data_IF_541962351376
#
_entry.id   IF_541962351376
#
_cell.length_a   1.000
_cell.length_b   1.000
_cell.length_c   1.000
_cell.angle_alpha   90.00
_cell.angle_beta   90.00
_cell.angle_gamma   90.00
#
_symmetry.space_group_name_H-M   'P 1'
#
loop_
_entity.id
_entity.type
_entity.pdbx_description
1 polymer ?
#
# COMPACT_ATOMS: atom_id res chain seq x y z
N UNK A 1 -16.49 14.62 -7.73
CA UNK A 1 -16.13 14.01 -9.16
C UNK A 1 -15.04 14.89 -9.84
N UNK A 2 -15.23 15.59 -10.26
CA UNK A 2 -14.01 16.35 -10.91
C UNK A 2 -12.51 16.58 -10.05
N UNK A 3 -12.45 16.96 -8.64
CA UNK A 3 -11.68 17.26 -7.61
C UNK A 3 -10.39 15.67 -7.14
N UNK A 4 -11.56 14.75 -7.16
CA UNK A 4 -11.00 13.36 -7.20
C UNK A 4 -10.33 12.59 -8.12
N UNK A 5 -10.84 13.03 -9.42
CA UNK A 5 -10.56 12.63 -10.43
C UNK A 5 -8.85 13.46 -10.77
N UNK A 6 -8.75 14.54 -10.40
CA UNK A 6 -8.02 15.70 -10.70
C UNK A 6 -6.32 15.20 -9.32
N UNK A 7 -6.95 14.80 -8.48
CA UNK A 7 -6.21 14.46 -7.01
C UNK A 7 -5.54 13.40 -7.44
N UNK A 8 -6.31 12.12 -8.06
CA UNK A 8 -5.57 10.84 -8.42
C UNK A 8 -4.98 10.93 -9.85
N UNK A 9 -4.80 12.09 -10.71
CA UNK A 9 -4.04 12.26 -11.76
C UNK A 9 -2.57 12.62 -11.05
N UNK A 10 -3.00 13.31 -10.07
CA UNK A 10 -1.97 13.88 -9.56
C UNK A 10 -1.20 13.01 -8.76
N UNK A 11 -1.74 12.27 -8.08
CA UNK A 11 -1.48 10.94 -7.52
C UNK A 11 -0.47 10.03 -8.44
N UNK A 12 -1.21 9.63 -9.62
CA UNK A 12 -0.51 8.78 -10.52
C UNK A 12 0.91 9.70 -11.43
N UNK A 13 0.88 10.47 -11.87
CA UNK A 13 2.14 11.31 -12.01
C UNK A 13 3.13 11.59 -10.78
N UNK A 14 3.16 11.62 -9.61
CA UNK A 14 4.21 11.40 -9.00
C UNK A 14 4.25 10.36 -8.60
N UNK A 15 3.69 9.32 -8.43
CA UNK A 15 4.46 7.82 -8.49
C UNK A 15 5.17 7.61 -9.61
N UNK A 16 4.74 7.74 -11.02
CA UNK A 16 5.29 7.42 -12.20
C UNK A 16 6.77 8.15 -12.07
N UNK A 17 7.08 9.59 -11.26
CA UNK A 17 8.67 10.28 -11.22
C UNK A 17 9.62 9.04 -10.55
N UNK A 18 8.90 7.83 -9.88
CA UNK A 18 10.22 7.19 -9.30
C UNK A 18 10.39 7.33 -7.85
N UNK A 19 9.56 7.43 -7.31
CA UNK A 19 9.68 8.22 -5.71
C UNK A 19 10.07 6.58 -5.25
N UNK A 20 10.66 7.08 -3.75
CA UNK A 20 10.75 5.86 -2.64
C UNK A 20 10.02 5.84 -2.02
N UNK A 21 9.63 4.58 -1.23
CA UNK A 21 8.48 4.40 -0.66
C UNK A 21 8.94 3.69 0.69
N UNK A 22 9.74 3.88 1.55
CA UNK A 22 9.92 2.64 2.41
C UNK A 22 8.38 2.12 3.01
N UNK A 23 8.91 1.03 3.47
CA UNK A 23 7.92 0.21 4.45
C UNK A 23 8.11 0.53 5.60
N UNK A 24 7.57 0.99 6.45
CA UNK A 24 7.37 1.57 7.88
C UNK A 24 7.30 0.76 8.63
N UNK A 25 8.51 0.41 9.46
CA UNK A 25 8.38 -0.41 10.18
C UNK A 25 7.78 -0.02 11.73
N UNK A 26 6.99 -0.93 12.37
CA UNK A 26 6.85 -0.86 13.79
C UNK A 26 7.83 -0.71 15.14
N UNK A 27 8.05 0.70 15.91
CA UNK A 27 8.48 0.82 16.85
C UNK A 27 8.23 0.23 18.09
N UNK A 28 8.85 -0.09 18.98
CA UNK A 28 8.12 -0.86 19.85
C UNK A 28 9.47 -0.76 21.39
N UNK A 29 8.38 -0.14 22.54
CA UNK A 29 9.29 -0.48 23.65
C UNK A 29 10.30 -1.89 24.24
N UNK A 30 11.05 -1.43 24.58
CA UNK A 30 11.85 -2.80 25.70
C UNK A 30 10.80 -3.62 25.68
N UNK A 31 9.84 -3.44 26.32
CA UNK A 31 8.36 -4.57 26.59
C UNK A 31 7.61 -4.65 26.42
N UNK A 32 7.71 -4.67 24.29
CA UNK A 32 6.93 -4.77 23.55
C UNK A 32 5.68 -3.86 23.46
N UNK A 33 5.33 -2.87 24.17
CA UNK A 33 4.61 -1.56 23.65
C UNK A 33 5.05 -0.58 22.43
N UNK A 34 3.83 -0.28 22.54
CA UNK A 34 3.51 0.69 20.85
C UNK A 34 5.01 1.98 21.47
N UNK A 35 5.94 2.53 20.98
CA UNK A 35 6.44 3.51 21.30
C UNK A 35 6.43 4.69 20.08
N UNK A 36 5.60 5.52 21.17
CA UNK A 36 5.31 6.84 20.11
C UNK A 36 6.23 7.65 19.23
N UNK A 37 6.99 7.80 20.26
CA UNK A 37 8.12 8.74 20.20
C UNK A 37 9.66 8.54 19.15
N UNK A 38 9.64 7.12 18.80
CA UNK A 38 10.57 6.34 17.93
C UNK A 38 9.87 6.25 16.81
N UNK A 39 8.38 5.88 16.87
CA UNK A 39 7.50 5.59 16.16
C UNK A 39 7.65 7.13 15.37
N UNK A 40 6.99 7.99 15.30
CA UNK A 40 7.24 9.37 14.93
C UNK A 40 8.70 9.83 14.65
N UNK A 41 10.13 9.08 15.44
CA UNK A 41 11.37 9.67 14.96
C UNK A 41 11.42 8.69 13.59
N UNK A 42 11.28 7.54 13.18
CA UNK A 42 11.61 6.97 12.12
C UNK A 42 10.51 7.50 11.05
N UNK A 43 9.55 8.22 11.12
CA UNK A 43 8.89 9.37 10.17
C UNK A 43 9.19 10.08 9.81
N UNK A 44 10.14 10.85 10.65
CA UNK A 44 11.13 12.18 10.52
C UNK A 44 12.29 11.79 9.66
N UNK A 45 12.77 10.48 10.07
CA UNK A 45 13.87 9.77 9.15
C UNK A 45 13.99 9.47 7.99
N UNK A 46 12.46 8.98 7.35
CA UNK A 46 12.57 8.41 6.12
C UNK A 46 12.15 9.86 5.02
N UNK A 47 11.48 10.62 5.74
CA UNK A 47 10.99 12.30 5.29
C UNK A 47 12.33 12.84 4.79
N UNK A 48 13.40 13.17 6.10
CA UNK A 48 14.34 13.98 5.79
C UNK A 48 16.05 13.62 5.42
N UNK A 49 15.55 12.03 4.68
CA UNK A 49 16.05 10.77 4.24
C UNK A 49 15.50 11.27 2.05
N UNK A 50 14.74 11.99 2.32
CA UNK A 50 13.96 12.47 0.70
C UNK A 50 12.98 11.46 0.00
N UNK A 51 12.49 10.51 1.17
CA UNK A 51 11.55 9.58 1.33
C UNK A 51 10.77 10.18 -0.13
N UNK A 52 10.25 9.61 -0.92
CA UNK A 52 8.55 10.66 -1.61
C UNK A 52 7.39 10.14 -1.32
N UNK A 53 7.46 8.86 -0.31
CA UNK A 53 6.13 8.48 0.44
C UNK A 53 6.93 7.55 1.52
N UNK A 54 5.57 6.96 1.85
CA UNK A 54 5.42 6.00 3.22
C UNK A 54 4.85 5.25 3.30
N UNK A 55 5.08 3.84 3.15
CA UNK A 55 3.87 2.75 3.72
C UNK A 55 4.11 2.35 4.98
N UNK A 56 2.64 2.44 5.37
CA UNK A 56 2.55 2.19 6.95
C UNK A 56 1.62 0.76 7.18
N UNK A 57 0.97 0.10 8.06
CA UNK A 57 0.14 -1.12 8.48
C UNK A 57 0.40 -1.91 7.36
N UNK A 58 1.84 -2.33 6.68
CA UNK A 58 2.18 -3.14 5.52
C UNK A 58 3.00 -4.23 6.65
N UNK A 59 3.83 -5.47 5.82
CA UNK A 59 4.36 -6.33 6.13
C UNK A 59 5.62 -6.16 7.52
N UNK A 60 6.04 -5.01 6.99
CA UNK A 60 7.19 -4.51 7.59
C UNK A 60 6.94 -3.66 9.64
N UNK A 61 5.34 -2.96 9.21
CA UNK A 61 4.88 -2.37 10.05
C UNK A 61 4.13 -3.70 11.26
N UNK A 62 4.55 -5.02 11.03
CA UNK A 62 3.58 -6.27 11.41
C UNK A 62 2.28 -6.64 11.28
N UNK A 63 1.80 -7.69 10.52
CA UNK A 63 0.34 -7.30 10.88
C UNK A 63 -0.58 -7.70 11.68
N UNK A 64 0.10 -8.08 12.83
CA UNK A 64 -0.25 -7.85 14.23
C UNK A 64 -1.24 -7.03 14.55
N UNK A 65 -0.32 -5.55 14.18
CA UNK A 65 -1.45 -4.26 14.85
C UNK A 65 -3.09 -4.41 14.54
N UNK A 66 -3.80 -4.87 14.22
CA UNK A 66 -5.39 -5.47 13.32
C UNK A 66 -5.88 -6.24 14.52
N UNK A 67 -5.03 -7.27 15.48
CA UNK A 67 -5.33 -7.64 16.56
C UNK A 67 -5.90 -7.11 17.50
N UNK A 68 -7.42 -7.39 18.08
CA UNK A 68 -8.23 -6.41 18.91
C UNK A 68 -7.45 -6.46 20.46
N UNK A 69 -6.68 -7.34 20.93
CA UNK A 69 -5.86 -7.26 21.69
C UNK A 69 -4.95 -6.40 21.78
N UNK A 70 -4.05 -6.36 20.38
CA UNK A 70 -3.06 -5.08 20.53
C UNK A 70 -3.84 -3.55 19.89
N UNK A 71 -5.07 -4.00 19.43
CA UNK A 71 -5.60 -2.68 19.04
C UNK A 71 -5.19 -1.65 17.97
N UNK A 72 -3.66 -1.46 17.81
CA UNK A 72 -2.69 -0.87 17.08
C UNK A 72 -3.11 0.00 15.80
N UNK A 73 -3.80 -0.70 14.84
CA UNK A 73 -3.87 -0.47 13.62
C UNK A 73 -4.15 0.98 13.46
N UNK A 74 -5.29 1.58 13.77
CA UNK A 74 -5.76 3.15 14.05
C UNK A 74 -4.70 4.17 14.90
N UNK A 75 -3.84 3.90 15.61
CA UNK A 75 -2.84 4.56 16.39
C UNK A 75 -1.55 4.82 15.53
N UNK A 76 -1.28 3.75 14.83
CA UNK A 76 0.08 3.30 14.17
C UNK A 76 -0.49 4.01 12.65
N UNK A 77 -1.35 4.22 12.31
CA UNK A 77 -1.86 5.01 10.84
C UNK A 77 -1.93 6.64 11.30
N UNK A 78 -3.00 7.11 12.44
CA UNK A 78 -2.68 8.13 12.70
C UNK A 78 -1.65 9.04 12.88
N UNK A 79 -0.62 8.53 13.88
CA UNK A 79 0.81 9.05 14.43
C UNK A 79 1.36 9.10 12.90
N UNK A 80 1.52 8.50 12.10
CA UNK A 80 2.12 8.85 10.59
C UNK A 80 1.44 9.84 9.73
N UNK A 81 0.62 10.11 9.59
CA UNK A 81 -0.16 10.49 8.70
C UNK A 81 0.16 12.10 9.44
N UNK A 82 -0.05 12.24 10.87
CA UNK A 82 0.14 13.83 11.84
C UNK A 82 1.45 14.14 11.71
N UNK A 83 2.85 12.73 11.97
CA UNK A 83 3.97 13.13 11.93
C UNK A 83 4.50 13.71 9.92
N UNK A 84 3.81 13.05 8.96
CA UNK A 84 4.05 13.36 7.40
C UNK A 84 3.62 14.87 7.43
N UNK A 85 2.55 15.05 8.13
CA UNK A 85 2.03 16.23 7.95
C UNK A 85 3.01 17.67 8.52
N UNK A 86 3.42 17.51 9.61
CA UNK A 86 3.99 18.36 10.29
C UNK A 86 5.35 18.68 9.66
N UNK A 87 5.99 17.43 9.04
CA UNK A 87 7.17 17.26 8.21
C UNK A 87 7.13 18.14 6.64
N UNK A 88 5.97 17.55 6.06
CA UNK A 88 5.60 18.37 4.87
C UNK A 88 5.12 19.98 4.99
N UNK A 89 4.64 20.56 5.89
CA UNK A 89 4.39 21.82 6.24
C UNK A 89 5.92 22.76 6.40
N UNK A 90 6.91 21.78 7.42
CA UNK A 90 8.22 22.58 7.71
C UNK A 90 9.19 22.60 6.03
N UNK A 91 8.51 21.19 5.36
CA UNK A 91 9.56 21.38 3.86
C UNK A 91 8.89 21.83 3.16
N UNK A 92 7.70 22.26 2.80
CA UNK A 92 7.23 22.62 1.94
C UNK A 92 7.02 21.80 0.74
N UNK A 93 6.93 20.14 0.87
CA UNK A 93 6.70 19.22 0.22
C UNK A 93 5.62 18.57 0.30
N UNK A 94 5.04 17.40 -0.46
CA UNK A 94 4.21 16.49 -0.06
C UNK A 94 4.68 15.17 -0.33
N UNK A 95 4.45 14.45 0.76
CA UNK A 95 4.92 12.77 0.73
C UNK A 95 3.65 12.35 0.47
N UNK A 96 3.85 11.14 -0.19
CA UNK A 96 2.44 10.01 -0.52
C UNK A 96 2.56 8.85 0.66
N UNK A 97 1.16 9.39 1.28
CA UNK A 97 0.65 8.32 2.18
C UNK A 97 0.31 6.95 1.35
N UNK A 98 0.58 5.63 2.00
CA UNK A 98 0.04 4.32 1.31
C UNK A 98 0.00 3.47 2.82
N UNK A 99 -1.38 3.04 2.83
CA UNK A 99 -1.68 2.04 4.06
C UNK A 99 -2.32 0.88 3.58
N UNK A 100 -1.49 -0.04 4.28
CA UNK A 100 -1.80 -1.74 4.00
C UNK A 100 -3.27 -1.97 4.29
N UNK A 101 -3.48 -2.80 3.92
CA UNK A 101 -4.81 -3.43 3.07
C UNK A 101 -4.82 -4.76 3.60
N UNK A 102 -5.47 -5.35 4.51
CA UNK A 102 -5.78 -6.70 4.61
C UNK A 102 -6.35 -7.55 4.85
N UNK A 103 -6.52 -8.52 4.79
CA UNK A 103 -8.18 -9.55 5.24
C UNK A 103 -9.12 -9.67 4.81
N UNK A 104 -10.43 -10.38 4.68
CA UNK A 104 -11.37 -10.77 3.89
C UNK A 104 -11.94 -9.20 3.53
N UNK A 105 -12.94 -9.18 2.56
CA UNK A 105 -13.59 -7.77 1.63
C UNK A 105 -13.94 -6.91 2.94
N UNK A 106 -14.97 -7.88 4.04
CA UNK A 106 -15.68 -6.29 4.71
C UNK A 106 -14.39 -5.80 5.62
N UNK A 107 -12.96 -6.56 5.99
CA UNK A 107 -12.09 -6.10 6.95
C UNK A 107 -11.02 -5.04 5.85
N UNK A 108 -10.80 -5.47 4.51
CA UNK A 108 -10.16 -4.79 3.71
C UNK A 108 -11.06 -3.07 3.40
N UNK A 109 -11.96 -3.73 3.39
CA UNK A 109 -12.66 -1.90 3.33
C UNK A 109 -12.99 -1.23 4.32
N UNK A 110 -13.09 -1.48 5.47
CA UNK A 110 -13.33 -1.15 6.65
C UNK A 110 -11.39 -0.13 7.02
N UNK A 111 -10.54 -1.15 6.73
CA UNK A 111 -9.49 -0.40 6.70
C UNK A 111 -8.77 0.75 5.57
N UNK A 112 -9.87 0.17 4.41
CA UNK A 112 -9.72 1.64 3.28
C UNK A 112 -10.41 2.70 3.50
N UNK A 113 -11.76 2.51 4.45
CA UNK A 113 -12.27 3.58 5.10
C UNK A 113 -11.47 4.39 5.82
N UNK A 114 -10.84 3.70 6.81
CA UNK A 114 -10.26 4.22 7.96
C UNK A 114 -8.90 5.31 7.51
N UNK A 115 -8.69 4.36 6.30
CA UNK A 115 -7.10 5.02 5.74
C UNK A 115 -7.92 6.23 5.44
N UNK A 116 -8.40 6.40 4.61
CA UNK A 116 -9.17 7.19 3.85
C UNK A 116 -9.43 8.56 4.68
N UNK A 117 -10.08 8.27 5.83
CA UNK A 117 -10.53 9.05 6.98
C UNK A 117 -9.23 9.73 7.26
N UNK A 118 -8.07 9.06 7.63
CA UNK A 118 -7.04 9.70 8.03
C UNK A 118 -6.34 10.30 6.52
N UNK A 119 -6.98 9.96 5.77
CA UNK A 119 -6.18 11.22 4.39
C UNK A 119 -4.88 10.20 4.22
N UNK A 120 -4.69 9.12 4.24
CA UNK A 120 -3.77 8.42 3.29
C UNK A 120 -4.64 8.21 1.81
N UNK A 121 -3.71 8.23 0.68
CA UNK A 121 -4.12 8.60 -1.11
C UNK A 121 -4.11 7.07 -1.69
N UNK A 122 -3.39 6.16 -0.78
CA UNK A 122 -3.60 4.78 -1.45
C UNK A 122 -3.47 3.62 -0.70
N UNK A 123 -4.06 2.43 -1.27
CA UNK A 123 -3.71 1.13 -0.12
C UNK A 123 -3.09 0.46 -0.64
N UNK A 124 -1.84 -0.20 -0.21
CA UNK A 124 -1.18 -1.95 -0.52
C UNK A 124 -2.09 -2.72 -0.13
N UNK A 125 -2.79 -3.24 -0.69
CA UNK A 125 -3.85 -4.41 -0.89
C UNK A 125 -3.24 -5.54 -0.94
N UNK A 126 -2.80 -6.46 0.32
CA UNK A 126 -2.45 -8.05 0.83
C UNK A 126 -3.84 -8.54 0.24
N UNK A 127 -3.53 -9.89 -0.51
CA UNK A 127 -4.27 -10.60 -0.65
C UNK A 127 -3.48 -12.42 0.16
N UNK A 128 -3.33 -12.73 0.98
CA UNK A 128 -2.96 -13.43 1.34
C UNK A 128 -3.94 -14.04 2.56
N UNK A 129 -4.61 -12.92 3.22
CA UNK A 129 -5.85 -13.90 3.32
C UNK A 129 -6.73 -14.67 3.06
N UNK A 130 -6.92 -14.55 1.83
CA UNK A 130 -8.35 -15.47 0.87
C UNK A 130 -6.92 -16.67 -0.09
N UNK A 131 -6.37 -17.60 0.83
CA UNK A 131 -5.47 -18.39 0.32
C UNK A 131 -6.21 -19.34 -0.97
N UNK A 132 -7.97 -19.66 -0.60
CA UNK A 132 -8.26 -20.42 -1.71
C UNK A 132 -9.12 -19.94 -2.37
N UNK A 133 -9.32 -18.27 -2.49
CA UNK A 133 -9.61 -17.76 -3.70
C UNK A 133 -9.57 -17.87 -5.03
N UNK A 134 -10.44 -18.14 -6.18
CA UNK A 134 -10.48 -17.68 -7.10
C UNK A 134 -9.67 -16.39 -7.90
N UNK A 135 -9.38 -16.38 -8.89
CA UNK A 135 -8.37 -15.18 -9.89
C UNK A 135 -9.31 -14.39 -10.03
N UNK A 136 -11.33 -14.99 -10.27
CA UNK A 136 -12.16 -13.58 -10.34
C UNK A 136 -12.82 -13.66 -8.72
N UNK A 137 -12.42 -14.23 -8.09
CA UNK A 137 -12.83 -13.64 -6.11
C UNK A 137 -11.71 -12.46 -6.05
N UNK A 138 -10.44 -12.62 -6.37
CA UNK A 138 -9.53 -12.02 -5.86
C UNK A 138 -9.57 -10.73 -6.65
N UNK A 139 -9.83 -10.79 -8.01
CA UNK A 139 -10.31 -9.45 -8.59
C UNK A 139 -11.58 -8.92 -8.40
N UNK A 140 -12.59 -9.57 -8.03
CA UNK A 140 -14.28 -8.77 -7.08
C UNK A 140 -13.78 -8.35 -6.01
N UNK A 141 -13.10 -9.09 -5.25
CA UNK A 141 -12.73 -8.43 -3.98
C UNK A 141 -11.65 -6.72 -3.93
N UNK A 142 -10.24 -7.17 -5.41
CA UNK A 142 -9.62 -6.04 -5.41
C UNK A 142 -10.58 -4.73 -5.44
N UNK A 143 -11.31 -5.23 -6.70
CA UNK A 143 -12.48 -4.19 -7.59
C UNK A 143 -13.26 -3.64 -6.17
N UNK A 144 -13.55 -4.38 -5.24
CA UNK A 144 -14.86 -3.77 -4.03
C UNK A 144 -13.91 -2.27 -3.25
N UNK A 145 -12.90 -3.18 -3.07
CA UNK A 145 -11.58 -2.21 -2.21
C UNK A 145 -11.67 -0.86 -2.76
N UNK A 146 -11.33 -0.91 -4.47
CA UNK A 146 -10.66 0.12 -4.68
C UNK A 146 -11.60 1.29 -5.33
N UNK A 147 -12.83 0.92 -5.11
CA UNK A 147 -14.29 1.83 -5.14
C UNK A 147 -14.19 2.32 -3.64
N UNK A 148 -13.45 2.29 -2.71
CA UNK A 148 -12.78 3.38 -1.65
C UNK A 148 -11.84 3.81 -1.17
N UNK A 149 -10.88 3.15 -1.51
CA UNK A 149 -9.28 3.83 -1.80
C UNK A 149 -8.29 3.54 -3.25
N UNK A 150 -7.98 4.26 -3.71
CA UNK A 150 -6.71 3.96 -4.87
C UNK A 150 -5.77 3.05 -4.46
N UNK A 151 -5.74 2.09 -5.07
CA UNK A 151 -4.82 0.66 -4.96
C UNK A 151 -3.42 0.55 -5.87
N UNK A 152 -2.50 -0.16 -4.69
CA UNK A 152 -1.21 -0.56 -4.70
C UNK A 152 -2.04 -2.00 -5.01
N UNK A 153 -1.70 -2.70 -6.02
CA UNK A 153 -1.29 -4.03 -5.96
C UNK A 153 0.31 -4.72 -5.50
N UNK A 154 -0.35 -5.85 -4.50
CA UNK A 154 0.86 -6.20 -3.78
C UNK A 154 1.49 -7.96 -4.25
N UNK A 155 2.31 -7.76 -5.07
CA UNK A 155 2.84 -9.34 -5.15
C UNK A 155 3.98 -9.75 -4.54
N UNK A 156 3.68 -10.41 -3.22
CA UNK A 156 4.92 -10.83 -1.77
C UNK A 156 4.52 -12.20 -2.25
N UNK A 157 5.91 -12.90 -2.00
CA UNK A 157 6.25 -14.21 -2.21
C UNK A 157 5.65 -15.20 -1.15
N UNK A 158 5.22 -16.31 -1.29
CA UNK A 158 4.79 -17.18 -0.16
C UNK A 158 5.40 -17.23 1.12
N UNK A 159 6.96 -17.60 0.83
CA UNK A 159 7.69 -17.78 1.88
C UNK A 159 7.69 -16.31 2.84
N UNK A 160 7.43 -15.46 2.76
CA UNK A 160 7.33 -14.02 3.81
C UNK A 160 5.66 -14.02 3.85
N UNK A 161 4.38 -15.02 3.40
CA UNK A 161 2.92 -14.48 3.75
C UNK A 161 2.49 -14.00 2.91
N UNK A 162 2.85 -13.96 1.70
CA UNK A 162 2.21 -13.79 0.39
C UNK A 162 1.62 -15.17 0.01
N UNK A 163 1.26 -15.16 -1.10
CA UNK A 163 0.68 -15.90 -2.21
C UNK A 163 1.54 -15.86 -3.57
N UNK A 164 0.86 -16.85 -4.57
CA UNK A 164 0.82 -16.68 -6.14
C UNK A 164 0.06 -16.07 -6.56
N UNK A 165 0.13 -15.26 -7.37
CA UNK A 165 -1.08 -14.69 -8.51
C UNK A 165 -0.78 -14.85 -9.59
N UNK A 166 -1.90 -15.58 -10.51
CA UNK A 166 -1.57 -16.35 -11.91
C UNK A 166 -1.64 -14.79 -12.89
N UNK A 167 -0.91 -15.32 -13.94
CA UNK A 167 -1.00 -14.02 -15.32
C UNK A 167 -2.45 -13.58 -15.64
N UNK A 168 -3.08 -14.54 -15.47
CA UNK A 168 -4.85 -14.24 -16.04
C UNK A 168 -5.42 -13.02 -14.75
N UNK A 169 -5.24 -13.42 -13.44
CA UNK A 169 -5.16 -12.34 -12.27
C UNK A 169 -4.83 -11.34 -12.60
N UNK A 170 -3.51 -10.93 -12.94
CA UNK A 170 -3.01 -9.80 -12.86
C UNK A 170 -3.42 -9.06 -14.40
N UNK A 171 -3.74 -9.73 -14.99
CA UNK A 171 -4.69 -9.04 -16.53
C UNK A 171 -6.22 -8.53 -16.08
N UNK A 172 -6.48 -9.32 -15.33
CA UNK A 172 -7.92 -8.64 -14.97
C UNK A 172 -7.53 -7.51 -13.88
N UNK A 173 -6.64 -7.79 -12.88
CA UNK A 173 -6.53 -6.54 -11.98
C UNK A 173 -5.85 -5.21 -12.11
N UNK A 174 -5.03 -5.57 -13.46
CA UNK A 174 -4.81 -3.99 -14.41
C UNK A 174 -5.81 -3.15 -14.73
N UNK A 175 -6.65 -3.65 -15.29
CA UNK A 175 -7.79 -3.37 -15.45
C UNK A 175 -8.86 -2.58 -14.71
N UNK A 176 -8.69 -2.78 -13.39
CA UNK A 176 -9.34 -1.94 -12.18
C UNK A 176 -9.30 -0.47 -12.01
N UNK A 177 -9.79 0.22 -12.18
CA UNK A 177 -9.66 1.70 -12.77
C UNK A 177 -8.87 2.13 -11.30
N UNK A 178 -9.88 1.95 -10.11
CA UNK A 178 -8.53 2.16 -8.88
C UNK A 178 -7.32 1.74 -8.56
N UNK A 179 -6.61 1.30 -9.68
CA UNK A 179 -5.41 0.80 -9.07
C UNK A 179 -4.44 1.87 -10.15
N UNK A 180 -3.37 2.29 -9.04
CA UNK A 180 -2.49 3.25 -9.34
C UNK A 180 -1.05 2.86 -9.46
N UNK A 181 -1.10 1.59 -8.83
CA UNK A 181 0.16 1.13 -8.44
C UNK A 181 0.53 -0.04 -8.40
N UNK A 182 1.53 -0.91 -8.39
CA UNK A 182 1.92 -2.43 -8.06
C UNK A 182 3.00 -2.56 -7.34
N UNK A 183 3.11 -2.84 -6.03
CA UNK A 183 4.96 -3.42 -5.67
C UNK A 183 4.75 -4.72 -6.02
N UNK A 184 5.96 -5.41 -6.42
CA UNK A 184 6.17 -6.53 -7.07
C UNK A 184 7.52 -7.10 -6.19
N UNK A 185 7.20 -7.81 -5.26
CA UNK A 185 8.23 -8.52 -4.32
C UNK A 185 8.53 -10.42 -4.33
N UNK A 186 8.23 -10.37 -5.65
CA UNK A 186 8.12 -12.31 -5.54
C UNK A 186 9.65 -13.22 -5.55
N UNK A 187 10.50 -11.58 -5.38
CA UNK A 187 12.23 -12.80 -5.39
C UNK A 187 12.50 -13.37 -7.03
N UNK A 188 10.92 -13.57 -7.92
CA UNK A 188 11.68 -14.37 -9.02
C UNK A 188 10.81 -13.51 -10.17
N UNK A 189 11.82 -13.42 -11.48
CA UNK A 189 11.66 -12.94 -12.25
C UNK A 189 11.06 -13.61 -12.91
N UNK A 190 10.43 -14.34 -13.31
CA UNK A 190 9.33 -15.19 -14.24
C UNK A 190 7.96 -14.38 -13.57
N UNK A 191 7.58 -14.52 -11.89
CA UNK A 191 6.98 -13.90 -11.28
C UNK A 191 6.54 -12.34 -11.66
N UNK A 192 7.50 -11.90 -11.78
CA UNK A 192 7.71 -10.41 -11.99
C UNK A 192 7.42 -10.07 -13.28
N UNK A 193 7.84 -10.83 -14.41
CA UNK A 193 7.66 -10.94 -15.83
C UNK A 193 6.06 -11.14 -15.92
N UNK A 194 5.16 -12.09 -15.38
CA UNK A 194 3.63 -11.81 -15.35
C UNK A 194 2.80 -10.53 -15.34
N UNK A 195 3.22 -9.69 -14.21
CA UNK A 195 2.99 -8.55 -13.96
C UNK A 195 2.96 -7.12 -15.34
N UNK A 196 4.95 -7.34 -15.36
CA UNK A 196 4.96 -6.22 -16.26
C UNK A 196 4.20 -6.79 -17.59
N UNK A 197 4.03 -8.15 -18.00
CA UNK A 197 3.13 -8.52 -19.22
C UNK A 197 2.09 -8.06 -19.21
N UNK A 198 1.29 -8.18 -17.96
CA UNK A 198 0.03 -7.50 -18.01
C UNK A 198 -0.40 -6.16 -18.12
N UNK A 199 0.70 -5.32 -17.16
CA UNK A 199 0.62 -3.74 -17.45
C UNK A 199 1.00 -3.48 -18.72
N UNK A 200 1.70 -3.92 -19.61
CA UNK A 200 2.25 -3.69 -21.00
C UNK A 200 1.30 -3.85 -22.06
N UNK A 201 0.37 -5.08 -21.77
CA UNK A 201 -1.19 -5.07 -22.52
C UNK A 201 -2.00 -4.89 -22.49
N UNK A 202 -2.35 -4.08 -21.10
CA UNK A 202 -3.58 -3.30 -20.91
C UNK A 202 -3.05 -1.86 -21.56
N UNK A 203 -2.60 -1.25 -21.86
CA UNK A 203 -2.29 -0.07 -22.30
C UNK A 203 -2.14 0.92 -21.28
N UNK A 204 -2.33 0.76 -20.12
CA UNK A 204 -1.79 1.19 -18.66
C UNK A 204 -1.15 2.03 -17.85
N UNK A 205 0.24 1.29 -18.99
CA UNK A 205 1.55 1.87 -18.35
C UNK A 205 1.63 3.01 -18.05
N UNK A 206 1.15 3.78 -18.42
CA UNK A 206 0.82 5.70 -18.42
C UNK A 206 0.19 5.80 -17.37
N UNK A 207 -0.21 4.98 -16.14
CA UNK A 207 -1.20 5.08 -15.76
C UNK A 207 -1.13 4.25 -14.10
N UNK A 208 -0.60 3.20 -13.99
CA UNK A 208 0.08 2.34 -13.06
C UNK A 208 1.34 2.46 -12.94
N UNK A 209 2.04 2.63 -11.59
CA UNK A 209 3.82 2.69 -11.48
C UNK A 209 3.78 0.97 -10.83
N UNK A 210 5.49 0.84 -11.72
CA UNK A 210 5.52 -0.41 -10.65
C UNK A 210 6.49 -0.26 -9.77
N UNK A 211 6.82 -0.67 -8.86
CA UNK A 211 7.65 -0.93 -7.78
C UNK A 211 8.24 -1.92 -7.30
N UNK A 212 9.50 -2.07 -7.00
CA UNK A 212 10.31 -3.12 -6.74
C UNK A 212 9.95 -3.13 -5.06
N UNK A 213 9.61 -4.35 -4.67
CA UNK A 213 9.74 -5.05 -3.21
C UNK A 213 10.83 -5.87 -2.77
N UNK A 214 12.25 -5.78 -3.64
CA UNK A 214 13.23 -6.38 -3.88
C UNK A 214 14.69 -4.85 -3.18
N UNK A 215 15.19 -4.77 -2.38
CA UNK A 215 16.13 -3.94 -2.25
C UNK A 215 17.50 -4.35 -3.23
#
# INVERSE_FOLDING_TARGET
MNEDRQTQESLRARLQSGLVIPAHPLALTATGRFDERHQRALTRYYHAAGAGGIAVGVHTTQFAIRDPRHGLLKPVLELAVETIADCDTRAGSRTVRVAGLCGPTSQALAEAELARELGYEAGLLSLAALPDATDAELTAHARKVASVLPLFGFYLQPAVGGRLLSPRFWREFVEIPGVVAIKVAPFNRYQTLDVVRALAESGRAGEIALYTGND
#
